data_IF_320520930880
#
_entry.id   IF_320520930880
#
_cell.length_a   1.000
_cell.length_b   1.000
_cell.length_c   1.000
_cell.angle_alpha   90.00
_cell.angle_beta   90.00
_cell.angle_gamma   90.00
#
_symmetry.space_group_name_H-M   'P 1'
#
loop_
_entity.id
_entity.type
_entity.pdbx_description
1 polymer ?
#
# COMPACT_ATOMS: atom_id res chain seq x y z
N UNK A 1 9.76 128.20 9.91
CA UNK A 1 8.84 127.82 10.77
C UNK A 1 7.47 128.28 10.65
N UNK A 2 6.58 127.28 10.59
CA UNK A 2 4.85 127.25 10.03
C UNK A 2 4.81 126.08 11.02
N UNK A 3 4.13 126.01 12.25
CA UNK A 3 2.77 126.00 12.77
C UNK A 3 1.86 124.99 12.39
N UNK A 4 1.84 123.89 12.82
CA UNK A 4 0.49 123.13 14.08
C UNK A 4 -0.89 123.53 13.50
N UNK A 5 -1.42 122.40 14.18
CA UNK A 5 -2.72 122.15 13.97
C UNK A 5 -3.79 122.30 13.18
N UNK A 6 -3.89 121.04 13.26
CA UNK A 6 -5.87 120.91 13.47
C UNK A 6 -5.87 119.35 13.89
N UNK A 7 -6.97 118.93 14.77
CA UNK A 7 -7.05 117.38 15.33
C UNK A 7 -8.08 117.06 15.56
N UNK A 8 -8.52 115.67 15.64
CA UNK A 8 -9.59 115.63 16.36
C UNK A 8 -10.51 114.71 15.68
N UNK A 9 -10.50 113.04 15.86
CA UNK A 9 -11.92 112.34 15.73
C UNK A 9 -11.52 111.15 16.61
N UNK A 10 -11.25 110.55 17.87
CA UNK A 10 -12.49 109.53 18.52
C UNK A 10 -12.11 107.93 18.12
N UNK A 11 -11.98 107.55 18.41
CA UNK A 11 -11.85 106.23 19.78
C UNK A 11 -13.57 105.57 19.28
N UNK A 12 -13.16 104.42 18.88
CA UNK A 12 -14.06 103.12 19.20
C UNK A 12 -13.58 101.67 18.28
N UNK A 13 -13.75 100.68 18.57
CA UNK A 13 -13.44 99.70 17.77
C UNK A 13 -12.36 98.38 18.67
N UNK A 14 -12.70 97.88 19.46
CA UNK A 14 -13.03 96.54 19.93
C UNK A 14 -12.27 95.94 18.71
N UNK A 15 -10.89 94.45 19.73
CA UNK A 15 -11.21 93.22 20.16
C UNK A 15 -11.52 92.14 18.81
N UNK A 16 -10.93 92.10 18.20
CA UNK A 16 -10.97 91.05 17.01
C UNK A 16 -9.69 89.95 17.02
N UNK A 17 -9.20 89.49 18.44
CA UNK A 17 -8.16 88.99 18.50
C UNK A 17 -8.76 87.32 18.01
N UNK A 18 -8.67 87.03 17.32
CA UNK A 18 -9.24 85.62 16.39
C UNK A 18 -9.24 84.47 17.68
N UNK A 19 -10.39 83.87 18.19
CA UNK A 19 -10.44 82.69 19.00
C UNK A 19 -9.71 81.83 17.81
N UNK A 20 -8.61 81.31 18.68
CA UNK A 20 -8.05 79.83 18.12
C UNK A 20 -8.87 79.06 18.43
N UNK A 21 -9.55 78.56 17.74
CA UNK A 21 -10.45 77.03 17.77
C UNK A 21 -9.21 75.93 17.75
N UNK A 22 -9.06 75.72 19.30
CA UNK A 22 -8.35 74.39 19.79
C UNK A 22 -9.82 73.46 19.62
N UNK A 23 -10.11 72.67 18.72
CA UNK A 23 -11.06 71.26 18.71
C UNK A 23 -10.63 70.36 17.93
N UNK A 24 -10.50 69.56 18.47
CA UNK A 24 -10.90 67.83 18.29
C UNK A 24 -9.80 67.22 17.63
N UNK A 25 -8.55 67.05 17.97
CA UNK A 25 -8.02 65.79 17.37
C UNK A 25 -8.39 64.66 17.17
N UNK A 26 -8.58 64.22 16.77
CA UNK A 26 -9.74 62.63 16.78
C UNK A 26 -8.66 61.78 17.42
N UNK A 27 -9.53 61.35 18.41
CA UNK A 27 -9.04 60.27 19.40
C UNK A 27 -8.60 59.04 18.49
N UNK A 28 -7.61 59.04 18.18
CA UNK A 28 -7.00 57.38 17.33
C UNK A 28 -7.47 56.24 18.30
N UNK A 29 -8.14 56.26 18.07
CA UNK A 29 -9.05 54.76 19.08
C UNK A 29 -8.22 53.54 18.25
N UNK A 30 -7.48 52.85 18.77
CA UNK A 30 -6.55 51.98 18.09
C UNK A 30 -8.03 50.94 17.49
N UNK A 31 -7.20 50.17 16.60
CA UNK A 31 -8.49 49.61 16.22
C UNK A 31 -8.42 48.20 17.51
N UNK A 32 -10.04 47.94 17.00
CA UNK A 32 -9.51 46.57 18.22
C UNK A 32 -8.76 45.48 17.87
N UNK A 33 -8.33 45.03 18.51
CA UNK A 33 -7.52 43.61 18.45
C UNK A 33 -7.72 42.82 17.51
N UNK A 34 -7.04 43.12 16.33
CA UNK A 34 -7.48 41.89 15.16
C UNK A 34 -6.78 40.56 15.87
N UNK A 35 -8.42 40.02 16.29
CA UNK A 35 -8.31 38.70 16.93
C UNK A 35 -7.78 38.16 15.85
N UNK A 36 -6.27 37.65 15.44
CA UNK A 36 -6.01 36.56 14.40
C UNK A 36 -6.13 34.98 14.93
N UNK A 37 -6.81 34.14 15.01
CA UNK A 37 -6.98 32.82 15.53
C UNK A 37 -5.82 32.36 16.08
N UNK A 38 -5.58 32.22 16.83
CA UNK A 38 -4.19 30.97 16.81
C UNK A 38 -4.03 30.15 15.99
N UNK A 39 -3.18 29.51 15.03
CA UNK A 39 -2.98 28.43 13.84
C UNK A 39 -3.48 27.33 15.02
N UNK A 40 -4.31 26.68 15.40
CA UNK A 40 -4.52 25.35 15.84
C UNK A 40 -3.95 24.25 13.96
N UNK A 41 -3.34 23.35 14.98
CA UNK A 41 -2.67 22.10 14.38
C UNK A 41 -4.28 21.75 13.67
N UNK A 42 -4.47 21.28 12.23
CA UNK A 42 -5.66 20.62 11.43
C UNK A 42 -5.29 19.26 10.78
N UNK A 43 -5.78 18.32 10.84
CA UNK A 43 -5.77 17.44 10.39
C UNK A 43 -6.38 17.49 8.83
N UNK A 44 -7.11 18.57 8.30
CA UNK A 44 -7.42 19.03 7.12
C UNK A 44 -6.44 19.39 5.58
N UNK A 45 -6.42 18.47 4.96
CA UNK A 45 -5.81 19.26 4.07
C UNK A 45 -5.51 17.81 2.91
N UNK A 46 -4.61 18.37 1.72
CA UNK A 46 -4.10 17.13 0.86
C UNK A 46 -2.84 16.66 1.42
N UNK A 47 -2.20 15.37 1.39
CA UNK A 47 -0.96 15.14 1.70
C UNK A 47 -0.45 14.15 0.69
N UNK A 48 0.82 13.86 0.12
CA UNK A 48 1.56 13.05 0.13
C UNK A 48 2.90 12.68 0.85
N UNK A 49 3.14 11.14 0.52
CA UNK A 49 3.97 10.71 1.06
C UNK A 49 4.63 9.25 0.77
N UNK A 50 5.76 8.83 0.93
CA UNK A 50 6.11 7.61 0.64
C UNK A 50 6.35 6.37 1.97
N UNK A 51 6.21 5.23 1.96
CA UNK A 51 6.30 4.58 2.89
C UNK A 51 6.87 3.15 2.62
N UNK A 52 7.05 2.47 3.63
CA UNK A 52 7.86 0.87 3.77
C UNK A 52 8.06 -0.03 4.72
N UNK A 53 7.95 -1.21 4.45
CA UNK A 53 7.46 -2.03 5.30
C UNK A 53 7.74 -3.33 4.89
N UNK A 54 7.07 -4.21 5.98
CA UNK A 54 6.75 -5.70 5.70
C UNK A 54 5.99 -6.18 6.04
N UNK A 55 5.45 -7.15 4.59
CA UNK A 55 4.51 -7.82 4.72
C UNK A 55 5.00 -9.56 4.90
N UNK A 56 3.88 -9.98 5.24
CA UNK A 56 3.96 -11.77 5.91
C UNK A 56 2.60 -11.98 5.40
N UNK A 57 3.00 -13.27 4.92
CA UNK A 57 1.33 -14.20 4.63
C UNK A 57 0.88 -14.27 5.87
N UNK A 58 -0.26 -14.55 5.99
CA UNK A 58 -1.13 -15.01 6.98
C UNK A 58 -1.46 -16.13 7.05
N UNK A 59 -1.37 -16.88 6.06
CA UNK A 59 -1.66 -18.68 5.89
C UNK A 59 -0.87 -19.67 5.71
N UNK A 60 -0.34 -20.25 6.49
CA UNK A 60 1.02 -20.97 6.30
C UNK A 60 0.60 -22.80 5.46
N UNK A 61 0.12 -22.38 4.11
CA UNK A 61 0.30 -23.84 3.63
C UNK A 61 1.29 -24.41 3.27
N UNK A 62 1.26 -25.49 4.13
CA UNK A 62 2.73 -26.30 4.02
C UNK A 62 2.37 -28.04 3.66
N UNK A 63 1.24 -28.03 3.27
CA UNK A 63 0.62 -29.09 2.74
C UNK A 63 1.19 -29.68 1.36
N UNK A 64 2.31 -30.77 0.95
CA UNK A 64 2.63 -31.07 0.13
C UNK A 64 1.66 -31.28 -0.92
N UNK A 65 2.14 -31.68 -2.26
CA UNK A 65 1.56 -32.28 -3.06
C UNK A 65 2.09 -33.68 -3.60
N UNK A 66 1.47 -34.43 -3.13
CA UNK A 66 1.65 -36.05 -4.33
C UNK A 66 0.61 -36.20 -5.08
N UNK A 67 1.80 -36.67 -6.21
CA UNK A 67 0.62 -37.23 -7.38
C UNK A 67 1.44 -38.49 -7.62
N UNK A 68 0.59 -39.35 -7.51
CA UNK A 68 0.77 -41.08 -8.55
C UNK A 68 0.29 -41.09 -9.76
N UNK A 69 1.76 -41.11 -10.98
CA UNK A 69 1.99 -41.23 -12.22
C UNK A 69 1.48 -42.77 -12.44
N UNK A 70 0.72 -42.62 -13.56
CA UNK A 70 0.52 -44.22 -14.17
C UNK A 70 1.60 -44.86 -14.95
N UNK A 71 2.08 -46.11 -15.29
CA UNK A 71 2.74 -46.35 -16.07
C UNK A 71 2.08 -46.41 -17.58
N UNK A 72 3.15 -45.32 -18.02
CA UNK A 72 2.49 -44.95 -19.93
C UNK A 72 2.97 -46.00 -20.35
N UNK A 73 1.82 -45.99 -21.99
CA UNK A 73 1.70 -46.90 -23.20
C UNK A 73 3.22 -47.52 -23.73
N UNK A 74 4.22 -46.39 -23.72
CA UNK A 74 5.49 -46.51 -24.31
C UNK A 74 6.28 -45.99 -23.16
N UNK A 75 7.50 -46.70 -23.43
CA UNK A 75 9.32 -45.51 -22.39
C UNK A 75 8.79 -43.77 -22.82
N UNK A 76 9.14 -43.61 -23.84
CA UNK A 76 8.90 -42.35 -24.44
C UNK A 76 7.50 -41.31 -23.98
N UNK A 77 6.45 -42.51 -23.68
CA UNK A 77 5.43 -41.22 -23.11
C UNK A 77 4.90 -41.89 -21.67
N UNK A 78 6.12 -42.21 -21.03
CA UNK A 78 5.81 -42.68 -19.59
C UNK A 78 6.80 -41.26 -18.55
N UNK A 79 6.27 -41.14 -17.40
CA UNK A 79 6.98 -40.15 -16.78
C UNK A 79 8.14 -40.59 -16.09
N UNK A 80 7.95 -42.18 -15.81
CA UNK A 80 8.92 -43.10 -15.28
C UNK A 80 9.33 -44.38 -15.97
N UNK A 81 10.40 -44.41 -15.46
CA UNK A 81 11.04 -45.76 -16.23
C UNK A 81 12.08 -46.80 -15.05
N UNK A 82 11.21 -47.97 -15.46
CA UNK A 82 12.45 -49.24 -14.66
C UNK A 82 13.97 -49.22 -15.07
N UNK A 83 14.65 -49.82 -14.32
CA UNK A 83 16.51 -49.79 -14.56
C UNK A 83 16.52 -50.93 -16.04
N UNK A 84 14.80 -51.01 -16.54
CA UNK A 84 15.30 -51.70 -17.99
C UNK A 84 14.92 -50.65 -18.99
N UNK A 85 14.60 -49.33 -18.64
CA UNK A 85 14.01 -48.60 -19.58
C UNK A 85 12.40 -48.48 -20.05
N UNK A 86 11.46 -49.54 -19.43
CA UNK A 86 9.96 -49.75 -19.30
C UNK A 86 9.12 -49.10 -18.94
N UNK A 87 8.31 -48.70 -18.93
CA UNK A 87 7.22 -48.30 -18.41
C UNK A 87 7.15 -48.50 -16.93
N UNK A 88 7.07 -47.60 -16.38
CA UNK A 88 6.42 -48.11 -14.77
C UNK A 88 5.61 -46.74 -14.00
N UNK A 89 5.16 -47.31 -12.78
CA UNK A 89 4.08 -46.21 -12.27
C UNK A 89 5.79 -45.37 -10.91
N UNK A 90 5.13 -44.69 -10.52
CA UNK A 90 5.80 -43.87 -9.41
C UNK A 90 4.98 -42.67 -8.85
N UNK A 91 5.37 -42.02 -7.49
CA UNK A 91 4.70 -40.70 -7.41
C UNK A 91 6.12 -39.81 -7.62
N UNK A 92 5.21 -38.78 -7.56
CA UNK A 92 6.52 -37.56 -7.27
C UNK A 92 5.20 -36.57 -6.36
N UNK A 93 6.59 -36.15 -5.66
CA UNK A 93 5.85 -35.12 -4.08
C UNK A 93 6.68 -33.73 -4.44
N UNK A 94 5.69 -32.83 -4.53
CA UNK A 94 6.43 -31.33 -4.45
C UNK A 94 6.02 -30.91 -2.62
N UNK A 95 7.02 -30.22 -2.83
CA UNK A 95 7.36 -28.99 -1.08
C UNK A 95 6.27 -28.23 -1.28
N UNK A 96 5.33 -27.86 -0.85
CA UNK A 96 4.80 -26.14 -0.64
C UNK A 96 4.98 -25.52 0.13
N UNK A 97 6.36 -24.60 0.42
CA UNK A 97 6.84 -23.69 1.48
C UNK A 97 6.46 -22.70 0.31
N UNK A 98 5.72 -21.55 0.41
CA UNK A 98 5.62 -20.41 0.53
C UNK A 98 5.35 -19.28 1.45
N UNK A 99 6.70 -19.15 1.44
CA UNK A 99 7.19 -17.88 2.52
C UNK A 99 7.01 -16.87 1.41
N UNK A 100 5.65 -16.30 1.52
CA UNK A 100 5.62 -14.95 0.87
C UNK A 100 5.73 -13.53 1.61
N UNK A 101 7.10 -13.57 2.44
CA UNK A 101 7.22 -12.39 3.09
C UNK A 101 8.12 -11.85 2.67
N UNK A 102 8.28 -10.46 2.91
CA UNK A 102 9.07 -9.69 1.71
C UNK A 102 8.84 -8.44 2.34
N UNK A 103 9.74 -7.33 2.12
CA UNK A 103 9.75 -5.76 1.61
C UNK A 103 8.99 -5.04 0.96
N UNK A 104 8.00 -4.46 1.34
CA UNK A 104 6.93 -3.46 0.58
C UNK A 104 7.55 -2.08 0.75
N UNK A 105 6.94 -1.49 -0.77
CA UNK A 105 7.74 0.01 0.00
C UNK A 105 6.82 0.99 -1.72
N UNK A 106 6.54 1.87 -1.10
CA UNK A 106 5.52 2.70 -1.98
C UNK A 106 5.34 4.21 -1.82
N UNK A 107 4.63 4.72 -2.09
CA UNK A 107 4.16 6.35 -2.50
C UNK A 107 2.30 6.32 -2.09
N UNK A 108 1.79 7.01 -0.79
CA UNK A 108 0.48 7.78 -1.31
C UNK A 108 0.42 8.67 -0.66
N UNK A 109 -1.06 8.94 -1.60
CA UNK A 109 -1.50 10.06 -1.35
C UNK A 109 -3.02 10.32 -1.09
N UNK A 110 -3.42 11.00 -0.10
CA UNK A 110 -4.71 11.20 0.32
C UNK A 110 -5.20 12.69 0.25
N UNK A 111 -6.65 12.46 1.20
CA UNK A 111 -7.26 14.33 1.37
C UNK A 111 -7.95 13.63 3.01
N UNK A 112 -7.36 14.64 3.80
CA UNK A 112 -8.32 14.87 5.52
C UNK A 112 -8.95 15.87 5.58
N UNK A 113 -10.45 15.33 6.07
CA UNK A 113 -11.09 16.72 6.33
C UNK A 113 -11.04 16.27 7.86
N UNK A 114 -10.83 17.53 8.84
CA UNK A 114 -11.08 17.02 10.30
C UNK A 114 -12.60 18.27 10.23
N UNK A 115 -13.59 17.96 11.37
CA UNK A 115 -14.98 18.78 11.01
C UNK A 115 -14.62 19.24 12.40
N UNK A 116 -13.27 19.61 13.12
CA UNK A 116 -13.53 20.15 14.46
C UNK A 116 -11.67 20.06 14.99
N UNK A 117 -11.27 21.55 14.28
CA UNK A 117 -9.79 21.81 14.74
C UNK A 117 -9.09 21.44 15.72
N UNK A 118 -8.26 21.56 16.64
CA UNK A 118 -7.53 20.77 17.58
C UNK A 118 -7.79 19.47 18.00
N UNK A 119 -9.67 18.87 17.81
CA UNK A 119 -9.82 18.01 18.43
C UNK A 119 -10.84 17.29 18.00
N UNK A 120 -11.47 16.29 17.11
CA UNK A 120 -12.39 16.04 16.82
C UNK A 120 -12.33 14.76 15.66
N UNK A 121 -13.55 14.13 15.25
CA UNK A 121 -13.14 13.25 13.96
C UNK A 121 -12.60 14.17 12.84
N UNK A 122 -11.71 12.98 12.02
CA UNK A 122 -11.28 13.23 10.78
C UNK A 122 -11.60 12.41 9.80
N UNK A 123 -12.22 12.36 8.47
CA UNK A 123 -12.61 11.68 7.88
C UNK A 123 -11.70 11.73 6.41
N UNK A 124 -11.71 10.89 5.65
CA UNK A 124 -10.59 10.78 4.35
C UNK A 124 -10.47 9.96 3.57
N UNK A 125 -9.85 9.98 2.74
CA UNK A 125 -9.52 9.35 1.59
C UNK A 125 -8.04 9.00 1.25
N UNK A 126 -7.59 7.50 1.08
CA UNK A 126 -6.21 7.55 1.10
C UNK A 126 -5.85 6.17 -0.48
N UNK A 127 -5.46 6.86 -1.22
CA UNK A 127 -4.84 5.66 -2.73
C UNK A 127 -3.47 5.55 -2.70
N UNK A 128 -3.17 4.77 -2.90
CA UNK A 128 -1.59 4.22 -2.60
C UNK A 128 -1.03 3.02 -3.73
N UNK A 129 0.25 3.02 -3.71
CA UNK A 129 0.74 2.28 -4.58
C UNK A 129 2.08 1.81 -4.20
N UNK A 130 2.07 0.12 -4.07
CA UNK A 130 3.03 -0.32 -3.63
C UNK A 130 3.95 -1.79 -4.56
N UNK A 131 4.98 -1.32 -4.22
CA UNK A 131 5.93 -2.30 -5.03
C UNK A 131 6.21 -3.38 -3.52
N UNK A 132 6.34 -4.54 -4.21
CA UNK A 132 6.49 -5.94 -3.32
C UNK A 132 7.55 -6.58 -3.88
N UNK A 133 8.84 -7.32 -3.04
CA UNK A 133 9.69 -8.50 -3.32
C UNK A 133 8.90 -9.24 -2.82
N UNK A 134 8.16 -10.08 -3.03
CA UNK A 134 7.36 -11.08 -2.76
C UNK A 134 7.52 -12.56 -3.60
N UNK A 135 9.21 -13.35 -3.24
CA UNK A 135 9.34 -14.28 -3.31
C UNK A 135 10.65 -15.00 -4.10
N UNK A 136 10.56 -16.25 -3.42
CA UNK A 136 12.11 -16.94 -4.34
C UNK A 136 11.78 -18.68 -4.17
N UNK A 137 11.14 -18.62 -5.00
CA UNK A 137 10.18 -20.23 -4.51
C UNK A 137 11.08 -21.18 -5.88
N UNK A 138 12.14 -22.34 -5.13
CA UNK A 138 12.93 -23.27 -5.70
C UNK A 138 11.95 -24.25 -6.36
N UNK A 139 11.54 -24.70 -7.65
CA UNK A 139 10.87 -26.09 -7.84
C UNK A 139 11.70 -27.35 -7.21
N UNK A 140 11.32 -27.39 -6.08
CA UNK A 140 11.83 -28.99 -5.26
C UNK A 140 10.60 -29.59 -5.19
N UNK A 141 11.22 -31.03 -5.99
CA UNK A 141 10.30 -31.94 -5.84
C UNK A 141 11.29 -33.05 -5.29
N UNK A 142 10.61 -34.34 -4.77
CA UNK A 142 11.11 -35.78 -4.77
C UNK A 142 10.44 -36.84 -5.42
N UNK A 143 10.78 -37.71 -5.70
CA UNK A 143 10.07 -38.95 -6.32
C UNK A 143 10.61 -40.17 -6.25
N UNK A 144 9.78 -41.05 -6.34
CA UNK A 144 9.39 -42.83 -5.72
C UNK A 144 8.84 -43.47 -7.22
N UNK A 145 9.77 -44.61 -7.70
CA UNK A 145 8.93 -45.30 -8.64
C UNK A 145 9.87 -46.83 -7.97
N UNK A 146 9.10 -47.96 -8.94
CA UNK A 146 9.89 -49.15 -8.63
C UNK A 146 11.62 -49.18 -8.59
N UNK A 147 12.30 -50.28 -7.80
CA UNK A 147 13.49 -50.62 -7.50
C UNK A 147 14.03 -50.22 -8.72
N UNK A 148 15.20 -49.67 -8.68
CA UNK A 148 16.44 -49.09 -9.75
C UNK A 148 15.76 -48.38 -10.65
N UNK A 149 14.18 -48.23 -10.55
CA UNK A 149 13.97 -47.40 -11.98
C UNK A 149 14.12 -45.51 -11.69
N UNK A 150 13.93 -44.89 -12.28
CA UNK A 150 13.87 -43.11 -12.40
C UNK A 150 12.69 -42.54 -13.15
N UNK A 151 13.03 -41.32 -13.34
CA UNK A 151 12.33 -40.50 -14.23
C UNK A 151 12.72 -40.41 -15.46
N UNK A 152 12.25 -40.79 -16.88
CA UNK A 152 12.65 -41.28 -18.03
C UNK A 152 13.07 -39.94 -18.22
N UNK A 153 14.46 -40.47 -19.53
CA UNK A 153 15.27 -39.33 -19.71
C UNK A 153 14.72 -38.43 -20.78
N UNK A 154 14.86 -37.37 -20.50
CA UNK A 154 14.15 -36.19 -21.35
C UNK A 154 12.96 -35.52 -20.82
N UNK A 155 12.59 -36.20 -19.35
CA UNK A 155 11.37 -35.89 -18.91
C UNK A 155 11.30 -34.32 -18.10
N UNK A 156 10.62 -33.26 -18.21
CA UNK A 156 10.87 -32.37 -17.07
C UNK A 156 9.82 -32.75 -16.08
N UNK A 157 9.83 -32.06 -14.76
CA UNK A 157 9.03 -32.03 -13.62
C UNK A 157 8.91 -30.99 -13.53
N UNK A 158 7.51 -30.19 -13.30
CA UNK A 158 7.18 -28.85 -12.86
C UNK A 158 6.36 -28.79 -11.76
N UNK A 159 6.66 -27.83 -10.47
CA UNK A 159 5.45 -27.75 -9.36
C UNK A 159 4.12 -27.62 -9.56
N UNK A 160 2.59 -28.18 -9.93
CA UNK A 160 1.93 -27.78 -10.49
C UNK A 160 1.00 -26.65 -9.46
N UNK A 161 1.61 -26.59 -8.74
CA UNK A 161 0.97 -25.30 -7.58
C UNK A 161 1.47 -23.92 -8.34
N UNK A 162 2.57 -23.51 -9.04
CA UNK A 162 2.91 -22.04 -9.68
C UNK A 162 3.92 -21.78 -8.80
N UNK A 163 4.41 -20.90 -9.23
CA UNK A 163 5.37 -19.55 -8.59
C UNK A 163 4.01 -18.20 -8.57
N UNK A 164 3.96 -18.36 -7.77
CA UNK A 164 2.46 -16.72 -7.41
C UNK A 164 3.30 -15.74 -6.87
N UNK A 165 4.10 -14.93 -7.33
CA UNK A 165 4.44 -13.61 -6.84
C UNK A 165 3.54 -12.48 -6.92
N UNK A 166 3.31 -11.54 -6.09
CA UNK A 166 2.70 -10.18 -6.42
C UNK A 166 3.76 -9.52 -6.48
N UNK A 167 4.25 -8.53 -7.77
CA UNK A 167 4.99 -7.39 -8.27
C UNK A 167 4.67 -6.39 -7.29
N UNK A 168 3.17 -5.73 -7.78
CA UNK A 168 2.35 -4.57 -7.26
C UNK A 168 1.13 -5.10 -6.73
N UNK A 169 0.89 -3.70 -5.71
CA UNK A 169 -0.41 -3.71 -5.22
C UNK A 169 -0.53 -2.81 -5.21
N UNK A 170 -1.91 -1.88 -5.08
CA UNK A 170 -2.52 -0.80 -4.72
C UNK A 170 -3.60 -0.93 -4.04
N UNK A 171 -3.86 0.13 -3.37
CA UNK A 171 -5.65 0.11 -2.13
C UNK A 171 -5.89 1.48 -2.62
N UNK A 172 -7.19 1.80 -2.94
CA UNK A 172 -8.31 2.68 -2.38
C UNK A 172 -8.91 2.32 -1.20
N UNK A 173 -8.45 3.52 0.29
CA UNK A 173 -9.13 3.38 1.52
C UNK A 173 -9.87 4.56 2.29
N UNK A 174 -11.16 4.71 2.41
CA UNK A 174 -11.76 5.76 3.49
C UNK A 174 -10.77 5.66 4.54
N UNK A 175 -10.80 6.26 5.31
CA UNK A 175 -10.34 6.80 6.97
C UNK A 175 -10.93 7.32 7.83
N UNK A 176 -11.39 6.28 8.87
CA UNK A 176 -12.03 7.24 10.02
C UNK A 176 -11.70 7.29 11.38
N UNK A 177 -10.91 8.44 11.89
CA UNK A 177 -10.01 8.47 13.27
C UNK A 177 -10.46 9.62 13.85
N UNK A 178 -9.62 9.81 14.96
CA UNK A 178 -9.94 10.51 15.83
C UNK A 178 -8.73 11.42 15.76
N UNK A 179 -8.78 12.70 16.05
CA UNK A 179 -7.21 13.38 16.49
C UNK A 179 -7.83 14.19 17.71
N UNK A 180 -6.28 14.21 18.49
CA UNK A 180 -6.02 14.50 19.70
C UNK A 180 -4.57 15.38 19.38
N UNK A 181 -4.77 16.68 19.08
CA UNK A 181 -3.73 17.61 18.83
C UNK A 181 -2.91 16.89 17.88
N UNK A 182 -1.63 16.91 17.95
CA UNK A 182 -0.69 16.36 16.78
C UNK A 182 -0.72 14.85 16.56
N UNK A 183 -1.73 14.39 17.05
CA UNK A 183 -1.99 12.42 17.37
C UNK A 183 -3.01 12.36 16.54
N UNK A 184 -3.09 11.28 15.36
CA UNK A 184 -4.45 10.90 14.94
C UNK A 184 -4.46 9.41 14.68
N UNK A 185 -5.08 8.93 15.73
CA UNK A 185 -5.85 6.78 15.62
C UNK A 185 -6.58 6.99 14.44
N UNK A 186 -6.91 6.05 13.92
CA UNK A 186 -7.48 6.24 12.66
C UNK A 186 -7.81 4.40 12.41
N UNK A 187 -8.62 4.02 11.45
CA UNK A 187 -8.90 2.94 11.01
C UNK A 187 -9.16 3.03 9.78
N UNK A 188 -8.96 2.18 8.66
CA UNK A 188 -8.67 2.29 7.15
C UNK A 188 -9.90 1.31 7.35
N UNK A 189 -10.33 1.88 5.75
CA UNK A 189 -11.34 0.20 4.98
C UNK A 189 -11.13 0.55 3.54
N UNK A 190 -11.26 -0.40 2.72
CA UNK A 190 -11.37 0.07 1.15
C UNK A 190 -11.29 -1.05 -0.15
N UNK A 191 -10.82 -0.65 -1.13
CA UNK A 191 -10.59 -1.73 -2.25
C UNK A 191 -9.13 -2.22 -2.22
N UNK A 192 -8.76 -3.51 -2.07
CA UNK A 192 -7.59 -3.67 -3.40
C UNK A 192 -7.29 -4.09 -4.53
N UNK A 193 -6.27 -3.46 -4.92
CA UNK A 193 -6.06 -3.71 -6.50
C UNK A 193 -4.52 -4.85 -6.40
N UNK A 194 -4.62 -5.55 -7.10
CA UNK A 194 -2.70 -6.02 -7.60
C UNK A 194 -2.74 -6.81 -8.64
N UNK A 195 -1.56 -6.82 -9.31
CA UNK A 195 -0.70 -7.35 -10.34
C UNK A 195 0.09 -8.01 -10.02
N UNK A 196 0.49 -9.43 -10.23
CA UNK A 196 1.40 -10.20 -9.72
C UNK A 196 1.61 -11.23 -10.94
N UNK A 197 2.57 -11.16 -11.89
CA UNK A 197 3.24 -12.01 -12.36
C UNK A 197 3.16 -13.39 -12.23
N UNK A 198 2.38 -14.67 -12.42
CA UNK A 198 2.42 -16.37 -11.79
C UNK A 198 3.25 -16.31 -13.07
N UNK A 199 4.44 -16.89 -13.07
CA UNK A 199 5.68 -17.90 -13.84
C UNK A 199 5.07 -19.53 -13.78
N UNK A 200 3.84 -20.12 -14.28
CA UNK A 200 3.80 -21.33 -14.70
C UNK A 200 5.11 -22.22 -14.92
N UNK A 201 5.55 -22.76 -14.36
CA UNK A 201 6.62 -23.80 -14.84
C UNK A 201 5.79 -24.70 -15.76
N UNK A 202 6.08 -24.87 -17.28
CA UNK A 202 5.08 -25.99 -18.04
C UNK A 202 4.66 -25.78 -19.14
N UNK A 203 4.88 -26.78 -20.24
CA UNK A 203 4.50 -26.25 -21.33
C UNK A 203 2.74 -27.03 -21.53
N UNK A 204 2.20 -25.79 -21.83
CA UNK A 204 2.01 -24.60 -22.60
C UNK A 204 1.88 -23.99 -21.43
N UNK A 205 2.73 -22.78 -21.22
CA UNK A 205 2.88 -22.00 -20.48
C UNK A 205 1.98 -20.15 -20.85
N UNK A 206 1.19 -20.02 -20.24
CA UNK A 206 0.76 -19.21 -20.14
C UNK A 206 0.99 -18.15 -18.75
N UNK A 207 1.64 -17.20 -18.82
CA UNK A 207 1.38 -16.00 -18.11
C UNK A 207 0.12 -15.71 -18.36
N UNK A 208 -0.42 -15.77 -17.34
CA UNK A 208 -1.64 -14.63 -17.06
C UNK A 208 -1.56 -13.48 -16.22
N UNK A 209 -1.44 -12.17 -16.96
CA UNK A 209 -1.58 -10.78 -16.29
C UNK A 209 -2.84 -10.80 -15.27
N UNK A 210 -3.21 -11.45 -14.58
CA UNK A 210 -4.53 -11.77 -13.84
C UNK A 210 -4.74 -9.86 -12.75
N UNK A 211 -5.77 -9.23 -13.22
CA UNK A 211 -5.67 -7.95 -12.48
C UNK A 211 -6.53 -8.80 -11.32
N UNK A 212 -5.95 -8.88 -9.92
CA UNK A 212 -6.35 -9.33 -8.68
C UNK A 212 -7.50 -8.03 -7.74
N UNK A 213 -8.52 -8.32 -7.79
CA UNK A 213 -9.55 -7.35 -6.86
C UNK A 213 -9.94 -8.09 -5.65
N UNK A 214 -10.15 -7.32 -4.50
CA UNK A 214 -10.54 -7.50 -3.13
C UNK A 214 -10.12 -6.13 -2.36
N UNK A 215 -10.36 -6.55 -1.23
CA UNK A 215 -10.75 -5.69 0.26
C UNK A 215 -9.58 -5.50 0.96
N UNK A 216 -9.25 -4.54 1.83
CA UNK A 216 -8.21 -3.62 2.97
C UNK A 216 -8.98 -3.16 3.84
N UNK A 217 -8.76 -3.90 4.94
CA UNK A 217 -8.87 -3.39 6.70
C UNK A 217 -7.80 -2.94 6.71
N UNK A 218 -7.56 -1.45 7.83
CA UNK A 218 -6.26 -1.40 8.65
C UNK A 218 -7.15 -0.58 10.03
N UNK A 219 -5.70 -0.10 10.30
CA UNK A 219 -5.43 1.00 11.31
C UNK A 219 -3.68 1.51 11.59
N UNK A 220 -3.93 2.52 11.81
CA UNK A 220 -2.48 3.37 12.16
C UNK A 220 -3.14 4.65 13.54
N UNK A 221 -1.61 4.85 13.27
CA UNK A 221 -1.30 6.31 14.40
C UNK A 221 -0.75 6.92 13.68
N UNK A 222 -0.63 8.24 13.60
CA UNK A 222 0.04 9.13 13.01
C UNK A 222 0.09 10.50 13.62
N UNK A 223 1.57 11.07 13.66
CA UNK A 223 2.10 12.18 15.01
C UNK A 223 2.50 13.24 14.03
N UNK A 224 2.24 14.18 13.64
CA UNK A 224 2.40 15.42 13.48
C UNK A 224 3.36 16.29 13.83
N UNK A 225 4.90 15.96 13.09
CA UNK A 225 6.41 16.69 14.33
C UNK A 225 6.59 17.97 13.90
N UNK A 226 6.76 18.41 15.57
CA UNK A 226 6.81 19.78 16.19
C UNK A 226 7.85 20.33 14.84
N UNK A 227 7.99 21.37 14.71
CA UNK A 227 8.39 22.73 13.85
C UNK A 227 9.71 22.55 14.23
N UNK A 228 10.45 22.25 15.72
CA UNK A 228 11.72 22.27 16.14
C UNK A 228 12.05 20.66 16.09
N UNK A 229 12.12 19.75 15.63
CA UNK A 229 12.58 18.56 15.78
C UNK A 229 13.81 18.86 14.45
N UNK A 230 14.41 17.77 14.98
CA UNK A 230 15.38 17.80 13.90
C UNK A 230 15.42 17.16 12.91
N UNK A 231 14.69 15.94 12.74
CA UNK A 231 14.28 15.39 11.27
C UNK A 231 13.28 16.65 10.38
N UNK A 232 13.21 17.45 11.02
CA UNK A 232 11.74 18.22 10.18
C UNK A 232 13.07 19.67 9.55
N UNK A 233 13.40 18.83 7.86
CA UNK A 233 14.72 19.91 6.80
C UNK A 233 13.79 20.81 6.44
N UNK A 234 12.61 21.19 6.66
CA UNK A 234 11.90 21.82 6.12
C UNK A 234 11.32 22.96 6.40
N UNK A 235 11.88 23.11 8.11
CA UNK A 235 11.16 24.24 8.92
C UNK A 235 9.60 24.47 8.69
N UNK A 236 8.90 23.03 8.17
CA UNK A 236 7.52 23.30 8.20
C UNK A 236 6.74 22.07 9.21
N UNK A 237 5.90 22.93 9.66
CA UNK A 237 4.91 22.18 10.52
C UNK A 237 4.14 20.35 9.69
N UNK A 238 4.28 20.90 8.63
CA UNK A 238 3.50 19.94 7.35
C UNK A 238 3.61 18.83 7.70
N UNK A 239 5.07 18.17 8.00
CA UNK A 239 5.41 16.78 7.73
C UNK A 239 5.07 15.75 9.10
N UNK A 240 4.22 14.45 8.87
CA UNK A 240 3.84 13.88 9.43
C UNK A 240 4.27 12.28 9.76
N UNK A 241 4.77 11.59 10.63
CA UNK A 241 4.83 9.98 10.83
C UNK A 241 3.92 9.02 11.13
N UNK A 242 3.51 8.81 10.15
CA UNK A 242 2.51 7.74 10.36
C UNK A 242 3.04 5.93 10.60
N UNK A 243 2.25 5.00 11.34
CA UNK A 243 2.72 3.58 11.30
C UNK A 243 1.30 2.66 11.08
N UNK A 244 1.23 2.18 10.23
CA UNK A 244 0.17 1.18 9.96
C UNK A 244 0.01 0.14 9.92
N UNK A 245 -0.90 -0.87 10.16
CA UNK A 245 -1.27 -2.59 10.33
C UNK A 245 -2.00 -2.37 9.05
N UNK A 246 -1.78 -3.32 7.84
CA UNK A 246 -3.01 -3.69 7.07
C UNK A 246 -3.05 -5.26 7.12
N UNK A 247 -4.23 -5.28 6.49
CA UNK A 247 -5.00 -7.03 6.24
C UNK A 247 -5.58 -6.46 4.75
N UNK A 248 -4.82 -7.62 4.03
CA UNK A 248 -5.27 -7.25 2.48
C UNK A 248 -5.66 -8.90 2.42
N UNK A 249 -7.00 -8.64 1.53
CA UNK A 249 -7.52 -10.44 0.70
C UNK A 249 -7.27 -9.92 -0.62
N UNK A 250 -6.82 -10.45 -1.55
CA UNK A 250 -6.91 -10.12 -2.79
C UNK A 250 -7.54 -11.80 -3.64
N UNK A 251 -8.91 -11.37 -4.26
CA UNK A 251 -9.32 -12.68 -4.70
C UNK A 251 -8.35 -13.09 -6.11
N UNK A 252 -7.90 -14.42 -5.66
CA UNK A 252 -7.22 -14.71 -7.20
C UNK A 252 -8.26 -15.90 -7.91
N UNK A 253 -8.93 -15.09 -9.12
CA UNK A 253 -9.75 -15.77 -10.09
C UNK A 253 -9.17 -16.87 -10.53
N UNK A 254 -7.86 -17.57 -10.41
CA UNK A 254 -7.29 -18.63 -11.55
C UNK A 254 -7.33 -20.30 -10.73
N UNK A 255 -7.55 -20.24 -11.92
CA UNK A 255 -7.35 -22.26 -11.73
C UNK A 255 -5.84 -22.54 -12.21
N UNK A 256 -5.23 -23.17 -11.39
CA UNK A 256 -4.02 -23.71 -12.00
C UNK A 256 -4.20 -25.29 -12.96
N UNK A 257 -3.42 -24.28 -14.08
CA UNK A 257 -3.00 -25.39 -15.47
C UNK A 257 -1.99 -26.65 -15.08
N UNK A 258 -2.76 -27.37 -14.36
CA UNK A 258 -1.83 -28.31 -13.50
C UNK A 258 -1.10 -29.21 -13.54
N UNK A 259 -0.15 -29.05 -15.32
CA UNK A 259 0.72 -29.87 -15.73
C UNK A 259 1.66 -30.09 -15.14
N UNK A 260 2.22 -31.20 -14.53
CA UNK A 260 3.22 -31.68 -13.70
C UNK A 260 4.44 -32.11 -14.21
N UNK A 261 4.33 -32.75 -15.49
CA UNK A 261 5.22 -33.50 -15.92
C UNK A 261 4.94 -32.98 -17.68
N UNK A 262 6.35 -33.36 -18.57
CA UNK A 262 6.57 -33.32 -20.17
C UNK A 262 7.43 -34.21 -20.33
N UNK A 263 6.90 -35.30 -21.19
CA UNK A 263 7.59 -36.30 -21.62
C UNK A 263 8.89 -35.61 -22.96
N UNK A 264 9.48 -36.83 -23.26
CA UNK A 264 10.99 -36.30 -24.06
C UNK A 264 9.79 -36.07 -25.31
N UNK A 265 9.08 -36.72 -25.64
CA UNK A 265 7.90 -36.81 -26.81
C UNK A 265 6.84 -35.50 -26.79
N UNK A 266 6.99 -34.59 -26.31
CA UNK A 266 6.34 -33.73 -25.20
C UNK A 266 4.92 -34.45 -24.71
N UNK A 267 4.54 -35.22 -25.02
CA UNK A 267 2.86 -35.75 -23.94
C UNK A 267 3.32 -35.35 -22.56
N UNK A 268 2.39 -33.87 -22.05
CA UNK A 268 2.17 -33.42 -21.16
C UNK A 268 1.32 -34.61 -19.93
N UNK A 269 2.03 -34.74 -18.89
CA UNK A 269 0.87 -35.25 -17.59
C UNK A 269 0.12 -33.87 -16.84
N UNK A 270 -0.97 -33.98 -16.18
CA UNK A 270 -1.79 -33.03 -15.25
C UNK A 270 -2.07 -33.72 -14.63
N UNK A 271 -2.72 -32.80 -13.52
CA UNK A 271 -3.42 -33.47 -12.29
C UNK A 271 -4.59 -33.76 -12.25
N UNK A 272 -5.28 -33.79 -13.73
CA UNK A 272 -6.52 -33.84 -14.28
C UNK A 272 -6.40 -35.20 -14.98
N UNK A 273 -5.10 -35.55 -15.65
CA UNK A 273 -4.54 -36.64 -16.56
C UNK A 273 -5.31 -37.70 -16.18
N UNK A 274 -6.63 -38.56 -17.23
CA UNK A 274 -6.48 -39.79 -16.82
C UNK A 274 -5.48 -41.00 -15.95
N UNK A 275 -6.08 -41.50 -14.86
CA UNK A 275 -5.20 -42.29 -14.25
C UNK A 275 -4.45 -41.56 -13.15
N UNK A 276 -4.09 -40.35 -12.91
CA UNK A 276 -3.13 -39.46 -12.24
C UNK A 276 -4.06 -39.26 -11.24
N UNK A 277 -3.55 -39.93 -9.67
CA UNK A 277 -4.23 -39.45 -8.75
C UNK A 277 -3.82 -38.59 -7.89
N UNK A 278 -4.00 -37.41 -7.49
CA UNK A 278 -3.40 -35.93 -6.72
C UNK A 278 -3.54 -35.94 -5.17
N UNK A 279 -2.82 -36.40 -4.35
CA UNK A 279 -3.53 -35.61 -2.45
C UNK A 279 -2.86 -34.86 -2.19
N UNK A 280 -3.31 -33.72 -1.60
CA UNK A 280 -2.89 -32.38 -1.56
C UNK A 280 -3.53 -31.39 -2.29
N UNK A 281 -3.12 -30.17 -1.47
CA UNK A 281 -3.48 -28.35 -1.95
C UNK A 281 -3.94 -28.52 -3.52
N UNK A 282 -3.67 -29.23 -4.32
CA UNK A 282 -3.47 -29.77 -6.65
C UNK A 282 -4.77 -29.68 -6.62
N UNK A 283 -5.76 -29.89 -5.42
CA UNK A 283 -7.38 -29.86 -6.21
C UNK A 283 -8.15 -28.90 -5.47
N UNK A 284 -8.23 -28.33 -6.38
CA UNK A 284 -9.64 -26.98 -6.19
C UNK A 284 -9.64 -26.04 -4.96
N UNK A 285 -8.13 -25.11 -4.58
CA UNK A 285 -8.31 -24.39 -3.59
C UNK A 285 -9.01 -22.94 -4.70
N UNK A 286 -9.74 -22.34 -4.54
CA UNK A 286 -10.16 -20.59 -4.89
C UNK A 286 -8.29 -20.49 -4.27
N UNK A 287 -7.44 -19.80 -4.56
CA UNK A 287 -6.39 -18.94 -3.76
C UNK A 287 -6.95 -17.49 -3.24
N UNK A 288 -6.95 -17.52 -1.80
CA UNK A 288 -6.96 -15.98 -1.57
C UNK A 288 -5.53 -15.48 -1.69
N UNK A 289 -5.36 -14.70 -1.55
CA UNK A 289 -3.68 -13.88 -1.24
C UNK A 289 -4.13 -13.29 -0.12
N UNK A 290 -3.82 -13.80 0.80
CA UNK A 290 -4.51 -12.58 2.30
C UNK A 290 -2.82 -13.00 3.07
N UNK A 291 -2.51 -11.44 3.27
CA UNK A 291 -1.68 -11.27 3.61
C UNK A 291 -1.26 -9.74 4.81
N UNK A 292 -0.69 -9.97 5.80
CA UNK A 292 -0.75 -8.29 6.39
C UNK A 292 0.24 -7.93 6.00
N UNK A 293 0.70 -6.49 6.52
CA UNK A 293 1.84 -5.45 6.19
C UNK A 293 1.63 -4.86 7.35
N UNK A 294 3.35 -4.41 8.26
CA UNK A 294 3.18 -3.49 9.39
C UNK A 294 4.24 -2.31 8.17
N UNK A 295 3.78 -1.41 7.89
CA UNK A 295 4.61 0.03 7.24
C UNK A 295 4.68 1.03 7.76
N UNK A 296 5.58 1.77 7.92
CA UNK A 296 5.88 3.39 8.25
C UNK A 296 6.57 4.07 7.40
N UNK A 297 5.86 5.03 7.83
CA UNK A 297 5.73 6.41 6.49
C UNK A 297 5.59 7.41 6.82
N UNK A 298 6.20 8.48 5.62
CA UNK A 298 6.32 10.02 6.37
C UNK A 298 5.26 10.82 5.15
N UNK A 299 4.46 11.63 5.35
CA UNK A 299 3.47 12.68 4.89
C UNK A 299 3.59 13.67 4.57
N UNK A 300 4.04 14.34 3.77
CA UNK A 300 3.83 16.07 3.55
C UNK A 300 2.70 16.18 3.54
N UNK A 301 1.90 17.61 4.24
CA UNK A 301 0.62 18.27 3.99
C UNK A 301 1.17 19.43 3.11
N UNK A 302 0.22 19.48 1.81
CA UNK A 302 0.43 21.00 1.23
C UNK A 302 -0.46 21.82 1.44
N UNK A 303 -1.26 21.51 2.71
CA UNK A 303 -2.00 22.83 3.28
C UNK A 303 -1.08 22.60 5.20
N UNK A 304 -0.44 24.28 4.73
CA UNK A 304 0.28 24.70 6.28
C UNK A 304 -0.51 25.40 6.70
N UNK A 305 -1.06 25.22 7.94
CA UNK A 305 -0.97 26.67 8.81
C UNK A 305 0.03 27.13 9.60
#
# INVERSE_FOLDING_TARGET
MKSLLKSATALAGVLVAGSALAADLPRRVAPPPVFTPVPVFTWTGFYAGFNAGYGFNTADTRAPTVIGVPAGTTAANSVFINQFGQPATGVVAFGNRNSNDGFVGGGQVGYNYQFTPGSGVVVGIEADAQYVDFGRSRNRFAFATVPGGGIAPGTQVFNPNGISGLDFFGTVRGRLGYAWDRTLVYATGGFAYGSGGGQDFGLPNSSRDNFQTGWVVGGGVEYALPTDSFFNFFRSSAVTLKVEGLYVNLDQGNRNNGVFAQTANGTQYSVFSPSVVSVGPANLYRRETEFAVVRAGLNYKFNGF
#
